data_IF_434087418891
#
_entry.id   IF_434087418891
#
_cell.length_a   1.000
_cell.length_b   1.000
_cell.length_c   1.000
_cell.angle_alpha   90.00
_cell.angle_beta   90.00
_cell.angle_gamma   90.00
#
_symmetry.space_group_name_H-M   'P 1'
#
loop_
_entity.id
_entity.type
_entity.pdbx_description
1 polymer ?
#
# COMPACT_ATOMS: atom_id res chain seq x y z
N UNK A 1 -5.41 26.24 -36.51
CA UNK A 1 -4.00 26.19 -35.35
C UNK A 1 -4.29 25.51 -34.29
N UNK A 2 -3.44 24.02 -34.05
CA UNK A 2 -4.52 23.27 -33.06
C UNK A 2 -3.60 22.98 -31.87
N UNK A 3 -3.98 23.92 -30.95
CA UNK A 3 -3.95 23.49 -29.71
C UNK A 3 -4.52 22.32 -29.24
N UNK A 4 -3.82 20.97 -29.55
CA UNK A 4 -4.34 19.96 -28.12
C UNK A 4 -4.44 20.01 -26.93
N UNK A 5 -5.59 19.59 -26.25
CA UNK A 5 -5.82 19.83 -24.74
C UNK A 5 -4.91 18.65 -23.94
N UNK A 6 -3.90 19.24 -23.28
CA UNK A 6 -2.87 17.93 -22.57
C UNK A 6 -3.43 17.27 -21.67
N UNK A 7 -3.86 16.56 -21.68
CA UNK A 7 -4.82 15.25 -21.13
C UNK A 7 -4.12 14.82 -20.34
N UNK A 8 -2.51 14.53 -20.77
CA UNK A 8 -1.65 13.49 -19.88
C UNK A 8 -1.01 14.47 -18.62
N UNK A 9 -1.62 16.04 -18.90
CA UNK A 9 -0.92 17.00 -17.89
C UNK A 9 -1.77 16.15 -16.13
N UNK A 10 -3.45 15.69 -16.92
CA UNK A 10 -4.41 16.00 -15.80
C UNK A 10 -4.43 14.43 -14.85
N UNK A 11 -4.50 13.26 -16.00
CA UNK A 11 -4.41 12.55 -15.24
C UNK A 11 -2.62 11.66 -14.32
N UNK A 12 -2.03 13.00 -14.89
CA UNK A 12 -0.73 12.83 -13.55
C UNK A 12 -1.38 13.02 -12.33
N UNK A 13 -1.72 14.52 -12.38
CA UNK A 13 -2.16 14.95 -10.88
C UNK A 13 -3.22 14.21 -9.95
N UNK A 14 -3.81 13.44 -10.26
CA UNK A 14 -4.79 11.97 -9.91
C UNK A 14 -3.59 11.18 -9.61
N UNK A 15 -2.79 10.84 -10.30
CA UNK A 15 -2.02 9.71 -10.07
C UNK A 15 -1.03 9.95 -9.01
N UNK A 16 -0.49 11.16 -9.03
CA UNK A 16 0.48 11.08 -8.40
C UNK A 16 -0.13 11.18 -5.84
N UNK A 17 -1.32 11.13 -6.17
CA UNK A 17 -1.79 11.47 -4.79
C UNK A 17 -1.98 10.04 -4.07
N UNK A 18 -1.95 8.88 -4.51
CA UNK A 18 -1.74 7.65 -4.05
C UNK A 18 -0.75 6.79 -3.80
N UNK A 19 0.41 7.23 -3.27
CA UNK A 19 1.53 6.51 -3.67
C UNK A 19 3.17 6.95 -3.20
N UNK A 20 3.03 6.58 -1.74
CA UNK A 20 4.44 6.97 -0.75
C UNK A 20 4.23 8.07 0.11
N UNK A 21 5.09 7.94 0.87
CA UNK A 21 5.94 8.69 1.91
C UNK A 21 6.63 9.66 1.65
N UNK A 22 6.87 10.78 2.06
CA UNK A 22 7.88 12.12 2.29
C UNK A 22 9.28 11.76 2.23
N UNK A 23 9.73 12.15 0.95
CA UNK A 23 11.13 12.47 1.03
C UNK A 23 11.24 14.05 0.33
N UNK A 24 12.04 14.60 1.41
CA UNK A 24 12.67 16.28 1.12
C UNK A 24 13.35 16.47 -0.35
N UNK A 25 12.56 18.03 -0.38
CA UNK A 25 13.66 18.97 -1.79
C UNK A 25 13.64 19.91 -0.99
N UNK A 26 14.81 20.09 -0.36
CA UNK A 26 15.51 22.05 0.13
C UNK A 26 16.29 22.01 -1.27
N UNK A 27 15.66 23.01 -1.93
CA UNK A 27 16.65 23.45 -3.18
C UNK A 27 18.25 23.94 -2.94
N UNK A 28 19.28 23.46 -3.28
CA UNK A 28 20.42 23.97 -3.08
C UNK A 28 21.22 23.74 -4.93
N UNK A 29 22.10 25.26 -4.68
CA UNK A 29 22.64 25.43 -6.03
C UNK A 29 23.79 24.52 -6.99
N UNK A 30 23.75 24.06 -7.92
CA UNK A 30 24.82 23.21 -8.78
C UNK A 30 26.11 23.64 -8.67
N UNK A 31 27.05 22.74 -8.72
CA UNK A 31 28.76 23.21 -8.94
C UNK A 31 28.88 21.65 -9.60
N UNK A 32 30.19 21.75 -10.12
CA UNK A 32 30.45 20.61 -11.01
C UNK A 32 31.45 19.71 -10.86
N UNK A 33 31.80 18.55 -9.90
CA UNK A 33 33.05 17.96 -10.00
C UNK A 33 32.72 16.39 -10.55
N UNK A 34 33.37 15.57 -10.94
CA UNK A 34 34.04 14.18 -11.04
C UNK A 34 34.56 13.39 -9.80
N UNK A 35 34.75 12.16 -9.70
CA UNK A 35 34.90 11.46 -10.68
C UNK A 35 34.59 10.28 -9.71
N UNK A 36 34.57 9.25 -11.03
CA UNK A 36 34.46 7.89 -11.13
C UNK A 36 34.62 6.50 -10.05
N UNK A 37 33.66 5.10 -10.16
CA UNK A 37 34.17 3.71 -9.42
C UNK A 37 32.84 3.41 -8.78
N UNK A 38 32.94 1.82 -8.73
CA UNK A 38 31.74 0.78 -7.88
C UNK A 38 30.19 1.28 -8.43
N UNK A 39 29.64 0.03 -8.27
CA UNK A 39 30.38 -1.48 -8.00
C UNK A 39 29.55 -2.11 -9.89
N UNK A 40 29.96 -3.41 -9.09
CA UNK A 40 29.81 -4.35 -10.66
C UNK A 40 29.22 -5.80 -9.90
N UNK A 41 28.26 -6.62 -10.80
CA UNK A 41 28.12 -7.56 -10.30
C UNK A 41 27.40 -7.56 -8.92
N UNK A 42 26.55 -8.97 -8.44
CA UNK A 42 25.75 -10.35 -9.51
C UNK A 42 24.78 -10.26 -9.29
N UNK A 43 24.12 -11.32 -10.22
CA UNK A 43 22.62 -11.73 -10.33
C UNK A 43 22.80 -12.97 -9.84
N UNK A 44 21.61 -13.49 -9.45
CA UNK A 44 20.92 -14.64 -8.97
C UNK A 44 21.96 -15.99 -8.50
N UNK A 45 21.42 -17.82 -8.52
CA UNK A 45 20.63 -18.30 -7.67
C UNK A 45 21.65 -19.69 -7.02
N UNK A 46 19.83 -20.65 -6.71
CA UNK A 46 20.14 -21.84 -6.25
C UNK A 46 20.87 -22.55 -5.40
N UNK A 47 20.85 -23.92 -4.70
CA UNK A 47 19.97 -24.86 -5.27
C UNK A 47 20.07 -25.74 -3.49
N UNK A 48 18.99 -26.99 -3.36
CA UNK A 48 17.96 -27.84 -4.53
C UNK A 48 16.76 -27.65 -3.31
N UNK A 49 16.12 -28.22 -2.68
CA UNK A 49 15.83 -29.52 -2.59
C UNK A 49 14.75 -30.88 -3.04
N UNK A 50 13.81 -30.68 -4.10
CA UNK A 50 13.38 -32.10 -4.65
C UNK A 50 12.71 -32.97 -3.73
N UNK A 51 11.65 -33.36 -4.12
CA UNK A 51 10.84 -33.16 -5.58
C UNK A 51 11.07 -34.13 -6.36
N UNK A 52 9.77 -34.75 -7.53
CA UNK A 52 9.74 -35.81 -8.33
C UNK A 52 9.24 -37.17 -7.12
N UNK A 53 8.32 -37.74 -8.08
CA UNK A 53 7.81 -37.87 -9.06
C UNK A 53 6.90 -39.23 -9.74
N UNK A 54 6.05 -38.92 -10.26
CA UNK A 54 4.70 -39.47 -11.38
C UNK A 54 5.32 -40.74 -11.79
N UNK A 55 4.43 -41.51 -12.55
CA UNK A 55 4.83 -42.74 -13.43
C UNK A 55 3.55 -44.08 -13.11
N UNK A 56 2.47 -43.64 -14.11
CA UNK A 56 1.74 -44.69 -14.15
C UNK A 56 1.54 -45.06 -15.68
N UNK A 57 1.48 -46.34 -15.90
CA UNK A 57 0.98 -47.73 -16.96
C UNK A 57 0.36 -49.04 -16.71
N UNK A 58 0.27 -49.59 -17.46
CA UNK A 58 -0.92 -50.50 -17.60
C UNK A 58 -0.72 -52.37 -18.40
N UNK A 59 -1.21 -53.28 -17.95
CA UNK A 59 -1.40 -54.69 -18.30
C UNK A 59 0.33 -55.08 -18.99
N UNK A 60 0.27 -56.65 -18.93
CA UNK A 60 1.52 -57.33 -18.95
C UNK A 60 1.57 -58.44 -18.40
N UNK A 61 0.36 -59.55 -18.57
CA UNK A 61 0.37 -61.32 -17.61
C UNK A 61 1.38 -61.93 -17.53
N UNK A 62 1.33 -62.94 -16.52
CA UNK A 62 1.58 -64.51 -16.92
C UNK A 62 2.58 -64.86 -16.00
N UNK A 63 2.51 -66.12 -15.16
CA UNK A 63 3.90 -67.24 -14.97
C UNK A 63 4.72 -67.42 -13.94
N UNK A 64 3.81 -68.05 -12.30
CA UNK A 64 4.13 -68.64 -12.30
C UNK A 64 5.75 -68.80 -11.37
N UNK A 65 5.19 -69.01 -9.87
CA UNK A 65 5.98 -70.28 -9.18
C UNK A 65 7.41 -70.13 -8.74
N UNK A 66 8.28 -69.82 -7.43
CA UNK A 66 9.32 -69.91 -6.89
C UNK A 66 9.58 -70.32 -5.52
N UNK A 67 10.28 -70.87 -4.57
CA UNK A 67 10.43 -71.06 -3.37
C UNK A 67 10.49 -69.74 -2.71
N UNK A 68 10.00 -69.98 -1.24
CA UNK A 68 11.01 -68.70 -0.29
C UNK A 68 11.88 -69.48 0.20
N UNK A 69 13.59 -68.39 0.11
CA UNK A 69 14.71 -68.51 0.81
C UNK A 69 14.80 -67.71 1.61
N UNK A 70 15.34 -67.45 2.90
CA UNK A 70 15.23 -66.15 4.29
C UNK A 70 17.19 -66.15 3.92
N UNK A 71 16.60 -64.76 3.53
CA UNK A 71 17.97 -64.39 3.74
C UNK A 71 18.11 -63.31 4.81
N UNK A 72 19.16 -63.15 5.79
CA UNK A 72 19.09 -62.18 7.69
C UNK A 72 19.42 -60.77 7.03
N UNK A 73 18.51 -60.47 7.61
CA UNK A 73 18.74 -58.49 7.50
C UNK A 73 20.40 -58.47 8.04
N UNK A 74 20.90 -57.64 8.00
CA UNK A 74 22.12 -56.57 8.16
C UNK A 74 21.24 -55.55 9.28
N UNK A 75 21.59 -55.41 10.85
CA UNK A 75 21.20 -54.54 11.45
C UNK A 75 20.89 -53.11 10.96
N UNK A 76 19.88 -52.41 10.59
CA UNK A 76 19.46 -51.15 10.56
C UNK A 76 20.86 -50.07 11.71
N UNK A 77 21.20 -49.08 10.98
CA UNK A 77 22.23 -48.01 11.56
C UNK A 77 21.14 -47.10 12.05
N UNK A 78 20.93 -47.03 13.18
CA UNK A 78 19.78 -46.42 14.32
C UNK A 78 20.44 -44.87 13.45
N UNK A 79 19.43 -43.63 11.99
CA UNK A 79 19.69 -42.85 12.13
C UNK A 79 18.69 -41.93 13.77
N UNK A 80 20.26 -41.16 14.19
CA UNK A 80 19.71 -40.54 15.31
C UNK A 80 19.39 -39.33 15.34
N UNK A 81 17.94 -39.65 15.19
CA UNK A 81 16.52 -38.30 15.54
C UNK A 81 16.47 -37.24 16.64
N UNK A 82 17.41 -36.44 16.02
CA UNK A 82 18.05 -35.50 16.49
C UNK A 82 17.18 -34.63 17.03
N UNK A 83 16.15 -34.83 18.17
CA UNK A 83 15.16 -33.91 18.60
C UNK A 83 15.70 -32.78 18.75
N UNK A 84 14.64 -32.13 18.34
CA UNK A 84 14.53 -30.39 18.20
C UNK A 84 14.97 -30.15 20.36
N UNK A 85 15.62 -29.33 20.59
CA UNK A 85 16.29 -29.25 22.03
C UNK A 85 16.21 -27.62 21.93
N UNK A 86 14.93 -27.54 22.63
CA UNK A 86 14.49 -25.54 23.66
C UNK A 86 15.88 -25.58 24.55
N UNK A 87 17.00 -24.64 23.92
CA UNK A 87 17.91 -24.51 24.78
C UNK A 87 17.37 -23.55 26.76
N UNK A 88 18.16 -24.03 27.35
CA UNK A 88 17.93 -23.51 29.18
C UNK A 88 17.80 -21.91 29.52
N UNK A 89 18.51 -21.60 28.44
CA UNK A 89 18.39 -20.16 28.69
C UNK A 89 17.16 -19.36 27.28
N UNK A 90 16.21 -19.99 26.58
CA UNK A 90 15.45 -19.91 26.05
C UNK A 90 13.89 -20.18 27.09
N UNK A 91 14.00 -20.82 27.84
CA UNK A 91 12.90 -21.12 28.69
C UNK A 91 13.32 -20.40 29.86
N UNK A 92 14.48 -19.81 30.41
CA UNK A 92 14.49 -18.79 31.62
C UNK A 92 14.00 -17.53 30.81
N UNK A 93 14.32 -17.18 29.65
CA UNK A 93 13.87 -15.38 29.21
C UNK A 93 12.31 -15.97 28.94
N UNK A 94 11.78 -16.78 28.71
CA UNK A 94 10.09 -17.21 28.46
C UNK A 94 9.64 -16.83 30.01
N UNK A 95 10.05 -18.19 30.38
CA UNK A 95 9.68 -17.71 32.14
C UNK A 95 9.95 -16.42 32.48
N UNK A 96 10.87 -15.42 32.58
CA UNK A 96 11.18 -14.38 33.11
C UNK A 96 9.80 -13.28 32.58
N UNK A 97 9.55 -13.29 31.50
CA UNK A 97 8.12 -12.73 30.15
C UNK A 97 6.58 -12.76 31.05
N UNK A 98 6.99 -14.33 31.13
CA UNK A 98 5.61 -14.64 32.01
C UNK A 98 5.68 -14.30 33.63
N UNK A 99 6.61 -14.19 34.19
CA UNK A 99 6.69 -13.80 35.53
C UNK A 99 6.45 -11.88 35.56
N UNK A 100 7.06 -11.22 34.79
CA UNK A 100 6.56 -9.88 34.19
C UNK A 100 5.04 -9.78 33.50
N UNK A 101 4.66 -10.13 32.82
CA UNK A 101 3.18 -10.73 32.51
C UNK A 101 2.70 -10.74 33.85
N UNK A 102 2.61 -12.04 35.13
CA UNK A 102 1.93 -12.17 36.04
C UNK A 102 1.63 -11.07 36.94
N UNK A 103 2.67 -9.91 37.06
CA UNK A 103 2.58 -8.50 37.93
C UNK A 103 2.26 -7.74 37.05
N UNK A 104 2.54 -7.63 35.81
CA UNK A 104 1.31 -6.52 34.99
C UNK A 104 -0.24 -6.63 34.95
N UNK A 105 -0.58 -7.98 34.92
CA UNK A 105 -2.11 -8.48 35.16
C UNK A 105 -2.24 -8.08 36.65
N UNK A 106 -1.88 -8.21 37.82
CA UNK A 106 -1.89 -8.09 39.01
C UNK A 106 -2.40 -6.47 39.43
N UNK A 107 -1.21 -5.31 38.71
CA UNK A 107 -1.38 -4.40 38.53
C UNK A 107 -2.81 -3.92 37.97
N UNK A 108 -3.15 -4.97 37.28
CA UNK A 108 -4.54 -4.18 36.52
C UNK A 108 -4.59 -3.83 35.46
N UNK A 109 -3.17 -3.81 35.14
CA UNK A 109 -2.43 -2.98 33.01
C UNK A 109 -2.67 -4.24 32.49
N UNK A 110 -2.48 -4.18 30.68
CA UNK A 110 -2.56 -5.01 29.77
C UNK A 110 -0.82 -5.26 29.57
N UNK A 111 -0.57 -6.93 29.19
CA UNK A 111 0.60 -7.14 28.71
C UNK A 111 0.47 -7.27 27.14
N UNK A 112 0.93 -6.73 26.27
CA UNK A 112 1.52 -7.11 24.58
C UNK A 112 2.79 -8.34 24.85
N UNK A 113 2.45 -8.99 24.34
CA UNK A 113 4.00 -9.79 23.71
C UNK A 113 4.57 -9.72 22.09
N UNK A 114 5.29 -9.41 21.99
CA UNK A 114 6.52 -8.85 20.83
C UNK A 114 6.72 -10.28 20.58
N UNK A 115 6.25 -11.40 19.83
CA UNK A 115 6.43 -12.35 19.13
C UNK A 115 6.99 -12.52 17.87
N UNK A 116 8.52 -12.07 17.67
CA UNK A 116 8.78 -11.67 16.25
C UNK A 116 10.65 -12.35 16.15
N UNK A 117 10.91 -12.98 14.83
CA UNK A 117 12.22 -12.82 14.86
C UNK A 117 13.41 -11.83 14.40
N UNK A 118 12.56 -10.95 14.16
CA UNK A 118 13.21 -9.07 14.18
C UNK A 118 13.25 -7.99 15.16
N UNK A 119 13.00 -8.83 16.61
CA UNK A 119 12.52 -7.50 17.21
C UNK A 119 14.17 -7.46 17.75
N UNK A 120 14.26 -5.58 17.76
CA UNK A 120 15.51 -5.39 17.80
C UNK A 120 15.87 -5.17 19.91
N UNK A 121 15.56 -6.07 20.43
CA UNK A 121 15.85 -5.80 21.66
C UNK A 121 14.44 -4.73 22.88
N UNK A 122 13.54 -5.14 22.41
CA UNK A 122 12.22 -5.15 23.32
C UNK A 122 11.17 -6.40 22.90
N UNK A 123 11.27 -6.86 24.56
CA UNK A 123 10.22 -8.23 24.61
C UNK A 123 9.06 -8.06 24.29
N UNK A 124 8.46 -7.05 25.41
CA UNK A 124 7.10 -6.55 25.18
C UNK A 124 6.31 -5.16 25.72
N UNK A 125 5.15 -4.97 25.67
CA UNK A 125 4.22 -3.59 25.88
C UNK A 125 3.76 -3.83 27.10
N UNK A 126 3.94 -2.59 28.08
CA UNK A 126 2.75 -2.51 29.02
C UNK A 126 1.90 -1.22 28.71
N UNK A 127 0.49 -2.14 28.15
CA UNK A 127 -0.83 -0.96 27.83
C UNK A 127 -1.61 -0.93 29.73
N UNK A 128 -0.99 0.58 29.60
CA UNK A 128 -1.71 1.16 31.14
C UNK A 128 -3.25 1.21 30.80
N UNK A 129 -4.11 1.27 32.05
CA UNK A 129 -5.19 1.18 32.43
C UNK A 129 -5.67 1.75 33.27
N UNK A 130 -6.44 2.55 33.03
CA UNK A 130 -7.44 3.30 34.60
C UNK A 130 -7.91 2.68 35.53
N UNK A 131 -7.36 2.91 36.53
CA UNK A 131 -7.90 1.67 37.37
C UNK A 131 -9.31 1.95 38.60
N UNK A 132 -10.10 3.09 37.68
CA UNK A 132 -11.06 3.45 38.03
C UNK A 132 -12.57 3.43 37.22
N UNK A 133 -12.34 3.69 35.80
CA UNK A 133 -13.28 3.10 34.91
C UNK A 133 -12.86 1.76 33.97
N UNK A 134 -11.58 1.18 33.85
CA UNK A 134 -10.98 0.29 33.62
C UNK A 134 -10.99 0.35 32.04
N UNK A 135 -10.95 1.80 31.82
CA UNK A 135 -10.29 2.09 29.72
C UNK A 135 -8.88 2.27 29.70
N UNK A 136 -8.38 1.39 28.84
CA UNK A 136 -7.35 1.46 28.36
C UNK A 136 -6.94 3.16 27.89
N UNK A 137 -5.55 3.18 27.97
CA UNK A 137 -5.44 5.02 27.86
C UNK A 137 -4.51 5.33 26.70
N UNK A 138 -4.40 4.17 25.45
CA UNK A 138 -3.32 3.92 24.80
C UNK A 138 -1.68 4.83 24.94
N UNK A 139 -1.80 4.17 26.31
CA UNK A 139 -0.21 4.09 26.93
C UNK A 139 0.81 3.14 26.81
N UNK A 140 1.70 3.09 26.45
CA UNK A 140 2.58 2.09 26.47
C UNK A 140 3.77 2.27 26.43
N UNK A 141 4.23 1.40 27.77
CA UNK A 141 5.41 1.45 28.31
C UNK A 141 6.27 0.42 27.43
N UNK A 142 7.59 0.61 26.85
CA UNK A 142 8.46 -0.42 26.57
C UNK A 142 9.27 -1.11 27.27
N UNK A 143 9.13 -2.81 27.39
CA UNK A 143 10.02 -3.66 28.29
C UNK A 143 11.03 -4.48 27.31
N UNK A 144 12.04 -4.25 28.20
CA UNK A 144 13.36 -5.51 28.11
C UNK A 144 13.29 -6.15 29.52
N UNK A 145 13.26 -7.82 29.19
CA UNK A 145 13.55 -8.99 30.31
C UNK A 145 14.77 -9.27 30.23
N UNK A 146 15.06 -9.43 31.08
CA UNK A 146 16.70 -10.28 31.81
C UNK A 146 16.46 -11.71 32.71
N UNK A 147 15.38 -12.16 32.61
CA UNK A 147 15.58 -13.27 33.98
C UNK A 147 16.74 -14.12 33.77
N UNK A 148 17.23 -14.63 34.76
CA UNK A 148 18.13 -15.73 35.54
C UNK A 148 18.49 -16.55 36.24
N UNK A 149 18.43 -17.85 36.71
CA UNK A 149 18.60 -18.83 37.44
C UNK A 149 19.76 -19.00 38.39
N UNK A 150 20.50 -17.66 38.16
CA UNK A 150 21.54 -17.75 38.68
C UNK A 150 21.30 -16.04 39.54
N UNK A 151 22.61 -15.79 40.49
CA UNK A 151 23.09 -14.20 41.11
C UNK A 151 23.62 -13.61 39.72
N UNK A 152 22.58 -11.86 39.65
CA UNK A 152 23.23 -11.02 39.01
C UNK A 152 25.01 -10.65 39.10
N UNK A 153 25.91 -10.18 38.24
CA UNK A 153 26.89 -9.41 38.89
C UNK A 153 26.94 -9.11 40.17
N UNK A 154 27.58 -9.10 41.11
CA UNK A 154 27.64 -8.49 42.34
C UNK A 154 26.66 -8.43 43.35
N UNK A 155 25.95 -9.46 43.09
CA UNK A 155 24.54 -9.85 44.02
C UNK A 155 25.06 -9.89 45.20
N UNK A 156 23.92 -9.52 46.36
CA UNK A 156 23.85 -9.15 47.79
C UNK A 156 22.37 -9.64 47.81
N UNK A 157 22.21 -9.12 49.44
CA UNK A 157 20.63 -9.13 49.95
C UNK A 157 20.08 -7.58 49.33
N UNK A 158 21.14 -6.62 49.34
CA UNK A 158 20.42 -5.04 49.04
C UNK A 158 20.62 -4.80 47.36
N UNK A 159 21.56 -5.09 46.86
CA UNK A 159 21.93 -4.80 45.66
C UNK A 159 22.63 -5.83 44.50
N UNK A 160 22.79 -5.64 42.97
CA UNK A 160 23.15 -6.40 42.33
C UNK A 160 23.59 -5.06 40.72
N UNK A 161 24.03 -5.19 40.10
CA UNK A 161 24.56 -5.38 38.76
C UNK A 161 24.23 -5.75 37.42
N UNK A 162 23.85 -4.86 36.48
CA UNK A 162 24.02 -5.50 35.24
C UNK A 162 24.21 -4.25 34.29
N UNK A 163 25.07 -5.22 32.97
CA UNK A 163 26.11 -4.85 32.08
C UNK A 163 25.45 -4.69 30.82
N UNK A 164 24.97 -3.76 30.19
CA UNK A 164 24.24 -3.05 28.85
C UNK A 164 25.45 -3.39 27.68
N UNK A 165 24.95 -4.03 27.02
CA UNK A 165 25.72 -3.34 25.48
C UNK A 165 25.27 -2.28 24.81
N UNK A 166 26.46 -1.02 24.90
CA UNK A 166 26.40 0.38 23.86
C UNK A 166 25.07 0.38 23.20
N UNK A 167 25.13 -0.21 22.08
CA UNK A 167 24.06 -0.56 21.07
C UNK A 167 22.70 -0.70 21.41
N UNK A 168 22.56 -1.57 22.98
CA UNK A 168 21.27 -1.46 22.91
C UNK A 168 20.87 -0.60 24.28
N UNK A 169 21.43 0.24 24.57
CA UNK A 169 21.37 1.41 25.84
C UNK A 169 20.82 2.63 24.85
N UNK A 170 21.83 2.85 23.52
CA UNK A 170 21.70 3.55 22.03
C UNK A 170 20.46 3.68 21.79
N UNK A 171 20.05 2.20 21.34
CA UNK A 171 18.54 2.28 20.86
C UNK A 171 17.48 2.07 21.90
N UNK A 172 17.66 1.46 22.89
CA UNK A 172 16.27 2.54 23.99
C UNK A 172 16.28 3.89 24.44
N UNK A 173 17.59 4.10 24.20
CA UNK A 173 17.26 5.74 24.66
C UNK A 173 16.93 6.92 23.14
N UNK A 174 16.55 5.83 22.08
CA UNK A 174 16.48 6.74 21.41
C UNK A 174 14.52 6.34 20.67
N UNK A 175 14.20 5.50 22.05
CA UNK A 175 12.53 5.94 22.03
C UNK A 175 12.02 6.75 22.71
N UNK A 176 10.66 6.92 21.80
CA UNK A 176 9.76 8.15 22.24
C UNK A 176 9.36 7.48 23.73
N UNK A 177 8.31 6.24 23.70
CA UNK A 177 8.00 5.82 24.92
C UNK A 177 9.06 5.61 25.69
N UNK A 178 8.76 5.16 26.73
CA UNK A 178 9.46 4.87 28.21
C UNK A 178 10.12 3.84 28.00
N UNK A 179 10.84 3.24 28.47
CA UNK A 179 11.74 1.80 28.23
C UNK A 179 12.34 1.14 29.43
N UNK A 180 11.59 0.06 30.41
CA UNK A 180 11.77 -0.57 31.17
C UNK A 180 12.62 -1.65 31.11
N UNK A 181 14.15 -1.73 31.39
CA UNK A 181 14.98 -2.99 31.92
C UNK A 181 14.43 -3.56 33.40
N UNK A 182 13.38 -4.72 32.93
CA UNK A 182 13.34 -5.82 34.34
C UNK A 182 14.25 -6.63 33.99
N UNK A 183 15.09 -6.71 35.78
CA UNK A 183 15.85 -8.07 35.93
C UNK A 183 15.42 -9.25 36.58
N UNK A 184 15.27 -10.54 36.49
CA UNK A 184 14.59 -11.11 37.74
C UNK A 184 14.87 -12.61 37.49
N UNK A 185 14.78 -13.69 38.91
CA UNK A 185 14.62 -14.57 39.72
C UNK A 185 13.50 -15.45 39.08
N UNK A 186 13.01 -16.14 37.89
CA UNK A 186 11.71 -16.47 37.98
C UNK A 186 11.54 -18.18 39.05
N UNK A 187 12.51 -18.04 39.40
CA UNK A 187 12.50 -19.64 40.12
C UNK A 187 12.29 -18.76 41.72
N UNK A 188 12.37 -17.51 41.90
CA UNK A 188 11.93 -17.51 43.40
C UNK A 188 10.51 -16.01 43.01
N UNK A 189 10.57 -15.56 41.82
CA UNK A 189 9.28 -14.67 41.83
C UNK A 189 9.95 -12.82 42.02
N UNK A 190 11.45 -13.27 42.51
CA UNK A 190 11.51 -12.03 42.03
C UNK A 190 11.71 -11.34 41.22
N UNK A 191 11.21 -9.77 40.85
CA UNK A 191 12.01 -8.99 39.55
C UNK A 191 12.03 -7.61 40.06
N UNK A 192 12.93 -6.94 39.34
CA UNK A 192 13.80 -5.20 39.99
C UNK A 192 13.59 -4.70 38.35
N UNK A 193 13.64 -3.97 38.44
CA UNK A 193 13.31 -2.54 37.43
C UNK A 193 14.16 -1.45 37.53
N UNK A 194 14.29 -0.85 36.23
CA UNK A 194 14.69 0.66 36.18
C UNK A 194 14.04 1.15 34.54
N UNK A 195 13.40 2.60 34.74
CA UNK A 195 13.27 3.13 33.64
C UNK A 195 14.47 3.56 32.95
N UNK A 196 15.12 2.83 31.76
CA UNK A 196 16.37 2.99 30.85
C UNK A 196 16.78 4.77 30.93
N UNK A 197 15.43 5.56 30.40
CA UNK A 197 16.04 6.46 29.59
C UNK A 197 16.22 7.99 31.13
N UNK A 198 15.73 7.09 32.48
CA UNK A 198 16.39 8.32 33.42
C UNK A 198 17.55 7.95 34.50
N UNK A 199 17.63 6.75 33.73
CA UNK A 199 19.14 5.87 34.56
C UNK A 199 20.30 6.63 33.91
N UNK A 200 19.84 6.26 32.34
CA UNK A 200 20.89 6.90 31.55
C UNK A 200 21.12 7.98 31.09
N UNK A 201 20.44 9.06 31.56
CA UNK A 201 20.20 10.49 31.55
C UNK A 201 21.82 11.01 32.00
N UNK A 202 22.39 10.58 33.33
CA UNK A 202 23.89 10.66 33.36
C UNK A 202 24.98 10.21 32.33
N UNK A 203 25.79 11.09 32.20
CA UNK A 203 26.58 10.68 30.90
C UNK A 203 27.72 9.68 31.39
N UNK A 204 27.93 9.81 32.89
CA UNK A 204 28.94 8.96 33.31
C UNK A 204 28.13 7.50 33.71
N UNK A 205 27.18 7.30 33.50
CA UNK A 205 26.03 5.78 34.07
C UNK A 205 26.38 5.45 32.41
N UNK A 206 25.80 6.16 31.77
CA UNK A 206 25.74 5.72 29.88
C UNK A 206 26.81 5.39 29.36
N UNK A 207 27.93 5.81 29.57
CA UNK A 207 29.66 5.88 29.66
C UNK A 207 30.09 4.65 29.97
N UNK A 208 29.36 4.20 30.89
CA UNK A 208 29.85 2.69 31.60
C UNK A 208 28.66 1.82 31.16
N UNK A 209 27.45 1.56 30.76
CA UNK A 209 26.50 0.54 30.08
C UNK A 209 25.98 -0.04 31.69
N UNK A 210 26.43 0.60 32.55
CA UNK A 210 25.86 -0.07 33.79
C UNK A 210 24.93 0.17 34.39
N UNK A 211 23.80 -0.70 34.89
CA UNK A 211 22.54 -0.60 35.89
C UNK A 211 22.88 -0.70 37.46
N UNK A 212 22.95 -0.45 38.29
CA UNK A 212 22.82 -0.82 39.27
C UNK A 212 21.20 -0.65 40.01
N UNK A 213 20.99 -1.94 40.74
CA UNK A 213 19.75 -2.35 41.12
C UNK A 213 19.80 -2.44 42.71
N UNK A 214 19.01 -1.48 43.18
CA UNK A 214 18.37 -1.64 45.25
C UNK A 214 17.34 -2.30 45.10
N UNK A 215 17.45 -3.82 45.48
CA UNK A 215 16.56 -5.04 45.85
C UNK A 215 14.96 -4.23 46.63
N UNK A 216 15.29 -3.25 47.69
CA UNK A 216 14.46 -2.98 48.75
C UNK A 216 13.72 -1.72 47.96
N UNK A 217 14.00 -1.26 46.56
CA UNK A 217 13.81 0.18 46.27
C UNK A 217 13.11 0.27 44.68
N UNK A 218 13.62 -0.86 44.04
CA UNK A 218 13.01 -1.41 42.62
C UNK A 218 12.72 -2.77 42.54
N UNK A 219 12.03 -3.20 43.35
CA UNK A 219 11.31 -4.29 43.38
C UNK A 219 9.58 -3.98 42.18
N UNK A 220 9.84 -5.56 41.15
CA UNK A 220 8.94 -5.01 40.35
C UNK A 220 7.46 -5.85 40.72
N UNK A 221 6.09 -5.03 41.34
CA UNK A 221 5.53 -5.90 41.77
C UNK A 221 4.40 -4.79 41.99
N UNK A 222 2.86 -5.59 42.74
CA UNK A 222 1.80 -4.61 42.64
C UNK A 222 1.90 -2.92 42.80
N UNK A 223 2.94 -2.79 44.09
CA UNK A 223 2.97 -1.12 44.89
C UNK A 223 3.88 -0.20 43.73
N UNK A 224 4.25 -0.53 42.54
CA UNK A 224 5.08 0.62 41.42
C UNK A 224 4.10 0.65 40.19
N UNK A 225 2.29 0.31 40.65
CA UNK A 225 2.00 0.52 39.29
C UNK A 225 1.66 2.37 39.72
N UNK A 226 1.07 3.07 40.24
CA UNK A 226 1.29 4.13 40.77
C UNK A 226 2.94 5.32 39.98
N UNK A 227 3.56 4.23 39.84
CA UNK A 227 4.75 5.04 39.59
C UNK A 227 5.47 4.98 38.01
N UNK A 228 4.61 2.93 37.28
CA UNK A 228 4.34 3.24 36.36
C UNK A 228 3.17 4.48 35.10
N UNK A 229 2.18 4.88 35.52
CA UNK A 229 0.73 5.37 35.47
C UNK A 229 1.70 6.52 35.79
N UNK A 230 2.18 7.58 36.73
CA UNK A 230 3.39 8.54 36.50
C UNK A 230 4.19 8.41 35.57
N UNK A 231 5.04 7.29 34.51
CA UNK A 231 6.11 7.22 34.31
C UNK A 231 5.85 7.64 32.60
N UNK A 232 4.74 6.68 32.16
CA UNK A 232 4.05 7.12 31.26
C UNK A 232 2.98 8.74 30.82
N UNK A 233 2.87 9.30 31.89
CA UNK A 233 2.33 10.69 32.18
C UNK A 233 2.98 11.16 32.72
N UNK A 234 3.82 12.02 33.39
CA UNK A 234 4.68 12.76 34.11
C UNK A 234 4.41 14.34 34.06
N UNK A 235 3.23 14.62 33.91
CA UNK A 235 2.06 15.81 33.80
C UNK A 235 0.93 15.75 34.04
N UNK A 236 0.32 14.57 34.24
CA UNK A 236 -0.96 14.55 34.44
C UNK A 236 -2.23 15.00 33.46
N UNK A 237 -1.47 14.95 31.91
CA UNK A 237 -1.97 15.35 30.90
C UNK A 237 -2.36 14.05 30.49
N UNK A 238 -4.02 14.32 29.92
CA UNK A 238 -4.82 13.62 29.22
C UNK A 238 -4.68 14.25 27.39
N UNK A 239 -3.35 13.61 27.33
CA UNK A 239 -3.60 13.34 25.76
C UNK A 239 -4.18 12.62 25.08
N UNK A 240 -5.29 13.29 24.68
CA UNK A 240 -6.06 13.14 23.71
C UNK A 240 -5.07 13.04 22.21
N UNK A 241 -4.86 12.11 21.44
CA UNK A 241 -4.22 12.42 20.24
C UNK A 241 -4.42 13.40 19.43
N UNK A 242 -3.79 14.71 19.97
CA UNK A 242 -3.69 16.12 19.14
C UNK A 242 -3.15 15.38 17.49
N UNK A 243 -4.09 15.34 16.73
CA UNK A 243 -3.74 15.37 15.63
C UNK A 243 -2.81 17.04 15.07
N UNK A 244 -1.42 15.83 14.73
CA UNK A 244 -0.70 17.34 13.86
C UNK A 244 -0.94 17.67 13.07
N UNK A 245 -1.44 18.66 13.05
CA UNK A 245 -1.77 19.61 11.99
C UNK A 245 -0.99 19.95 10.61
N UNK A 246 -1.15 18.84 9.85
CA UNK A 246 0.20 18.62 8.84
C UNK A 246 -0.88 19.57 7.85
N UNK A 247 -0.27 20.41 7.17
CA UNK A 247 -0.81 21.43 5.92
C UNK A 247 -0.43 20.65 4.82
N UNK A 248 -1.79 20.40 4.53
CA UNK A 248 -1.96 19.11 3.31
C UNK A 248 -2.46 19.83 2.18
N UNK A 249 -1.22 20.00 0.89
CA UNK A 249 -1.93 20.60 0.10
C UNK A 249 -2.79 20.00 -1.02
N UNK A 250 -4.36 19.65 -0.69
CA UNK A 250 -5.21 18.67 -1.15
C UNK A 250 -5.94 19.02 -2.43
N UNK A 251 -4.91 18.28 -3.88
CA UNK A 251 -4.82 18.48 -5.33
C UNK A 251 -6.31 17.59 -5.86
N UNK A 252 -6.96 18.74 -6.18
CA UNK A 252 -8.35 18.11 -6.62
C UNK A 252 -8.18 17.50 -7.97
N UNK A 253 -9.10 16.47 -8.45
CA UNK A 253 -9.23 15.75 -9.64
C UNK A 253 -10.43 16.47 -10.47
N UNK A 254 -10.82 17.93 -9.76
CA UNK A 254 -11.76 18.17 -11.02
C UNK A 254 -10.80 19.42 -11.88
N UNK A 255 -10.88 18.70 -13.43
CA UNK A 255 -9.70 19.86 -14.09
C UNK A 255 -11.13 20.44 -14.90
N UNK A 256 -10.46 22.10 -14.78
CA UNK A 256 -11.41 23.25 -15.87
C UNK A 256 -11.21 23.08 -17.15
N UNK A 257 -12.34 22.80 -17.43
CA UNK A 257 -12.80 22.64 -18.99
C UNK A 257 -13.80 23.58 -19.96
N UNK A 258 -12.30 24.37 -21.04
CA UNK A 258 -13.09 25.55 -21.53
C UNK A 258 -14.12 24.61 -22.80
N UNK A 259 -15.44 24.41 -22.40
CA UNK A 259 -15.92 23.92 -23.74
C UNK A 259 -16.48 25.01 -24.80
N UNK A 260 -16.39 24.33 -25.67
CA UNK A 260 -16.97 25.21 -26.88
C UNK A 260 -17.69 26.30 -27.04
N UNK A 261 -17.85 27.33 -27.58
CA UNK A 261 -18.73 28.26 -27.71
C UNK A 261 -19.83 27.90 -28.64
N UNK A 262 -19.88 27.42 -29.70
CA UNK A 262 -20.74 27.28 -30.60
C UNK A 262 -21.19 25.61 -30.54
N UNK A 263 -22.40 25.26 -30.77
CA UNK A 263 -23.03 24.02 -30.95
C UNK A 263 -23.39 23.97 -32.21
N UNK A 264 -23.25 23.01 -33.59
CA UNK A 264 -23.07 23.50 -34.64
C UNK A 264 -24.81 22.67 -35.20
N UNK A 265 -25.69 22.85 -35.48
CA UNK A 265 -27.12 21.97 -35.73
C UNK A 265 -27.81 22.21 -36.98
N UNK A 266 -28.11 20.96 -38.02
CA UNK A 266 -28.40 21.02 -38.80
C UNK A 266 -29.80 19.99 -39.19
N UNK A 267 -30.65 19.81 -40.53
CA UNK A 267 -31.91 19.05 -40.19
C UNK A 267 -31.44 17.85 -41.06
N UNK A 268 -32.30 17.12 -40.09
CA UNK A 268 -32.22 15.22 -40.95
C UNK A 268 -33.23 15.00 -41.09
N UNK A 269 -33.71 13.82 -41.57
CA UNK A 269 -33.98 12.62 -42.09
C UNK A 269 -34.27 11.47 -40.83
N UNK A 270 -33.05 11.09 -40.81
CA UNK A 270 -32.37 9.92 -39.50
C UNK A 270 -32.77 10.86 -37.89
N UNK A 271 -33.82 9.58 -37.50
CA UNK A 271 -34.04 9.19 -36.31
C UNK A 271 -33.10 8.55 -34.96
N UNK A 272 -32.04 7.91 -35.79
CA UNK A 272 -31.39 6.74 -35.05
C UNK A 272 -29.76 6.84 -35.42
N UNK A 273 -29.36 7.04 -34.09
CA UNK A 273 -27.56 7.32 -34.34
C UNK A 273 -26.84 6.23 -35.13
N UNK A 274 -27.23 4.76 -34.95
CA UNK A 274 -26.82 3.86 -35.58
C UNK A 274 -27.00 3.98 -37.58
N UNK A 275 -27.86 4.56 -37.65
CA UNK A 275 -27.97 4.37 -39.16
C UNK A 275 -27.65 5.84 -40.05
N UNK A 276 -27.29 7.00 -38.95
CA UNK A 276 -26.28 8.05 -39.20
C UNK A 276 -24.59 7.35 -39.40
N UNK A 277 -24.23 6.72 -38.57
CA UNK A 277 -23.24 5.70 -39.11
C UNK A 277 -22.90 4.96 -39.92
N UNK A 278 -24.25 4.14 -40.15
CA UNK A 278 -24.01 3.45 -41.74
C UNK A 278 -24.09 4.46 -42.69
N UNK A 279 -24.79 5.21 -43.15
CA UNK A 279 -24.50 6.72 -44.03
C UNK A 279 -23.77 7.11 -44.20
N UNK A 280 -22.71 7.22 -43.33
CA UNK A 280 -21.24 8.16 -43.25
C UNK A 280 -20.17 6.91 -44.02
N UNK A 281 -20.26 5.44 -43.53
CA UNK A 281 -19.66 4.65 -44.18
C UNK A 281 -19.84 4.26 -45.72
N UNK A 282 -20.89 3.91 -45.85
CA UNK A 282 -21.73 4.36 -47.16
C UNK A 282 -21.00 5.65 -48.02
N UNK A 283 -20.35 6.41 -47.50
CA UNK A 283 -20.15 8.13 -48.06
C UNK A 283 -18.38 7.81 -48.43
N UNK A 284 -17.91 6.50 -48.15
CA UNK A 284 -16.59 6.12 -48.53
C UNK A 284 -15.68 7.76 -47.78
N UNK A 285 -16.15 8.05 -46.66
CA UNK A 285 -15.55 8.71 -45.87
C UNK A 285 -14.38 8.23 -44.78
N UNK A 286 -13.25 8.19 -44.62
CA UNK A 286 -12.51 7.57 -43.28
C UNK A 286 -12.60 8.57 -41.99
N UNK A 287 -13.50 9.74 -41.70
CA UNK A 287 -13.65 10.31 -40.73
C UNK A 287 -14.73 9.80 -40.18
N UNK A 288 -15.82 8.59 -39.79
CA UNK A 288 -16.83 8.15 -39.82
C UNK A 288 -17.08 9.02 -38.23
N UNK A 289 -17.66 10.12 -38.14
CA UNK A 289 -18.24 10.79 -36.65
C UNK A 289 -19.07 9.85 -35.55
N UNK A 290 -19.14 10.21 -34.75
CA UNK A 290 -20.02 9.33 -33.81
C UNK A 290 -20.23 10.82 -32.38
N UNK A 291 -19.36 12.14 -32.23
CA UNK A 291 -19.51 13.11 -31.51
C UNK A 291 -20.42 14.02 -32.10
N UNK A 292 -21.26 13.39 -32.23
CA UNK A 292 -22.85 14.08 -32.76
C UNK A 292 -24.27 13.79 -31.64
N UNK A 293 -25.49 14.47 -31.70
CA UNK A 293 -26.21 13.99 -30.99
C UNK A 293 -27.89 14.34 -32.00
N UNK A 294 -28.93 13.00 -32.36
CA UNK A 294 -29.97 13.87 -32.35
C UNK A 294 -31.57 14.21 -31.86
N UNK A 295 -31.84 15.35 -32.02
CA UNK A 295 -32.99 15.73 -30.99
C UNK A 295 -34.01 16.66 -32.22
N UNK A 296 -35.29 16.34 -32.31
CA UNK A 296 -36.05 17.36 -32.99
C UNK A 296 -35.65 17.02 -34.00
N UNK A 297 -35.62 15.72 -35.24
CA UNK A 297 -34.89 16.45 -36.77
C UNK A 297 -33.84 16.96 -37.42
N UNK A 298 -32.95 17.03 -36.32
CA UNK A 298 -32.04 17.82 -35.96
C UNK A 298 -30.32 17.23 -35.34
N UNK A 299 -29.29 17.05 -35.96
CA UNK A 299 -28.13 16.72 -35.61
C UNK A 299 -27.69 17.76 -34.89
N UNK A 300 -27.08 17.80 -34.22
CA UNK A 300 -25.92 19.14 -33.43
C UNK A 300 -24.28 18.11 -33.28
N UNK A 301 -23.42 19.17 -33.19
CA UNK A 301 -22.11 18.73 -33.26
C UNK A 301 -20.91 19.77 -32.64
N UNK A 302 -19.56 18.94 -32.80
CA UNK A 302 -18.97 20.62 -31.86
C UNK A 302 -18.33 20.84 -33.20
N UNK A 303 -18.16 20.68 -34.56
CA UNK A 303 -17.94 21.17 -35.75
C UNK A 303 -18.82 21.04 -36.43
N UNK A 304 -19.04 22.11 -37.26
CA UNK A 304 -19.97 22.27 -38.86
C UNK A 304 -20.23 20.82 -39.31
N UNK A 305 -21.55 20.32 -39.36
CA UNK A 305 -21.50 18.99 -40.07
C UNK A 305 -21.26 19.04 -41.83
N UNK A 306 -21.31 20.11 -42.60
CA UNK A 306 -20.64 19.79 -43.75
C UNK A 306 -19.12 19.88 -43.72
N UNK A 307 -18.10 20.25 -42.62
CA UNK A 307 -17.21 20.28 -42.39
C UNK A 307 -16.65 18.85 -42.25
N UNK A 308 -17.11 17.97 -42.21
CA UNK A 308 -17.27 16.35 -41.63
C UNK A 308 -17.92 15.37 -42.37
N UNK A 309 -18.02 14.33 -42.01
CA UNK A 309 -18.73 13.19 -42.61
C UNK A 309 -20.07 13.26 -42.52
N UNK A 310 -20.38 13.96 -41.62
CA UNK A 310 -21.97 14.33 -41.08
C UNK A 310 -22.72 15.21 -42.16
N UNK A 311 -21.82 15.35 -43.44
CA UNK A 311 -22.44 16.32 -44.41
C UNK A 311 -23.06 15.08 -45.03
N UNK A 312 -22.77 14.10 -44.99
CA UNK A 312 -23.43 13.18 -45.83
C UNK A 312 -25.12 12.38 -45.47
N UNK A 313 -25.29 13.07 -44.10
CA UNK A 313 -26.82 12.90 -43.49
C UNK A 313 -27.45 14.49 -42.87
N UNK A 314 -27.09 15.23 -43.39
CA UNK A 314 -27.72 16.73 -43.21
C UNK A 314 -28.34 17.14 -44.33
N UNK A 315 -29.39 17.62 -44.25
CA UNK A 315 -30.73 18.13 -45.24
C UNK A 315 -30.71 19.97 -45.21
N UNK A 316 -30.09 20.82 -45.60
CA UNK A 316 -30.12 21.78 -45.42
C UNK A 316 -28.92 22.59 -45.28
N UNK A 317 -29.31 24.02 -44.55
CA UNK A 317 -27.90 24.70 -43.96
C UNK A 317 -27.71 24.39 -42.85
N UNK A 318 -26.72 25.06 -41.98
CA UNK A 318 -25.72 24.42 -40.51
C UNK A 318 -26.50 26.24 -39.69
N UNK A 319 -27.49 26.10 -38.66
CA UNK A 319 -27.31 27.33 -37.91
C UNK A 319 -26.48 26.51 -36.94
N UNK A 320 -25.87 27.85 -36.18
CA UNK A 320 -24.83 28.21 -35.15
C UNK A 320 -25.68 28.41 -34.01
N UNK A 321 -25.62 27.93 -32.65
CA UNK A 321 -25.96 28.11 -31.16
C UNK A 321 -25.41 28.15 -30.76
N UNK A 322 -25.51 29.33 -29.22
CA UNK A 322 -24.52 29.22 -28.42
C UNK A 322 -24.41 27.83 -27.35
N UNK A 323 -23.34 27.81 -26.58
CA UNK A 323 -23.47 26.68 -25.51
C UNK A 323 -23.83 27.08 -24.39
N UNK A 324 -23.86 28.43 -24.03
CA UNK A 324 -23.79 29.23 -22.79
C UNK A 324 -25.40 28.34 -22.69
N UNK A 325 -26.23 29.17 -23.88
CA UNK A 325 -27.48 28.89 -23.83
C UNK A 325 -28.32 27.47 -23.20
N UNK A 326 -27.31 26.64 -23.72
CA UNK A 326 -27.78 25.08 -23.51
C UNK A 326 -27.42 24.67 -22.07
N UNK A 327 -26.70 25.40 -21.06
CA UNK A 327 -25.74 25.54 -20.19
C UNK A 327 -26.79 25.99 -18.98
N UNK A 328 -27.58 27.11 -19.38
CA UNK A 328 -28.63 27.36 -18.43
C UNK A 328 -29.66 26.34 -18.78
N UNK A 329 -30.16 26.22 -19.65
CA UNK A 329 -30.71 25.32 -19.50
C UNK A 329 -30.94 23.57 -19.02
N UNK A 330 -31.77 23.16 -17.64
CA UNK A 330 -30.95 21.39 -17.57
C UNK A 330 -31.49 19.93 -17.95
N UNK A 331 -32.46 20.91 -18.92
CA UNK A 331 -32.69 19.81 -20.15
C UNK A 331 -31.35 19.59 -21.40
N UNK A 332 -31.08 20.74 -22.24
CA UNK A 332 -30.00 20.91 -22.73
C UNK A 332 -28.70 20.41 -22.52
N UNK A 333 -28.78 21.38 -20.93
CA UNK A 333 -27.01 20.79 -19.84
C UNK A 333 -26.98 19.53 -20.05
N UNK A 334 -27.69 18.45 -19.97
CA UNK A 334 -27.90 16.99 -20.10
C UNK A 334 -27.30 16.82 -21.94
N UNK A 335 -28.15 17.39 -22.48
CA UNK A 335 -27.26 17.38 -24.62
C UNK A 335 -26.25 17.58 -24.34
N UNK A 336 -25.20 18.77 -23.50
CA UNK A 336 -24.23 19.82 -23.69
C UNK A 336 -23.52 18.03 -22.79
N UNK A 337 -23.52 17.74 -21.85
CA UNK A 337 -22.34 16.98 -21.33
C UNK A 337 -22.74 15.15 -22.27
N UNK A 338 -23.84 14.94 -22.67
CA UNK A 338 -23.66 14.21 -23.62
C UNK A 338 -22.72 13.90 -25.07
N UNK A 339 -22.91 15.70 -25.64
CA UNK A 339 -21.58 15.39 -26.46
C UNK A 339 -20.25 15.77 -25.92
N UNK A 340 -20.13 16.57 -25.17
CA UNK A 340 -18.53 16.50 -24.33
C UNK A 340 -18.20 15.21 -23.95
N UNK A 341 -19.02 13.60 -23.63
CA UNK A 341 -18.48 12.55 -23.55
C UNK A 341 -18.23 11.86 -24.58
N UNK A 342 -19.43 12.60 -25.68
CA UNK A 342 -18.74 11.39 -27.06
C UNK A 342 -17.62 12.15 -27.79
N UNK A 343 -17.11 13.95 -27.70
CA UNK A 343 -15.95 14.19 -27.83
C UNK A 343 -14.46 13.22 -26.75
N UNK A 344 -15.10 13.27 -26.43
CA UNK A 344 -14.05 12.18 -25.07
C UNK A 344 -13.75 11.20 -25.76
N UNK A 345 -14.59 10.45 -25.98
CA UNK A 345 -14.60 8.98 -26.10
C UNK A 345 -14.06 9.08 -27.79
N UNK A 346 -14.48 10.17 -28.50
CA UNK A 346 -13.38 10.23 -30.27
C UNK A 346 -12.24 10.36 -29.59
N UNK A 347 -11.65 11.70 -29.04
CA UNK A 347 -9.76 12.14 -28.72
C UNK A 347 -9.49 10.60 -27.97
N UNK A 348 -9.64 9.96 -27.24
CA UNK A 348 -9.40 8.82 -27.15
C UNK A 348 -9.16 7.40 -27.99
N UNK A 349 -10.34 7.96 -28.81
CA UNK A 349 -10.66 6.71 -29.44
C UNK A 349 -8.83 5.90 -30.58
N UNK A 350 -7.93 6.58 -30.51
CA UNK A 350 -7.07 6.12 -30.45
C UNK A 350 -6.44 4.70 -30.25
N UNK A 351 -6.33 5.10 -28.84
CA UNK A 351 -5.61 4.53 -27.69
C UNK A 351 -6.28 3.31 -27.30
N UNK A 352 -7.78 4.10 -26.83
CA UNK A 352 -8.52 3.46 -25.51
C UNK A 352 -9.72 2.65 -26.66
N UNK A 353 -10.54 1.74 -26.09
CA UNK A 353 -11.88 1.29 -26.21
C UNK A 353 -12.96 1.70 -24.84
N UNK A 354 -14.08 1.25 -25.35
CA UNK A 354 -14.83 1.68 -24.48
C UNK A 354 -15.54 0.36 -23.97
N UNK A 355 -15.94 0.37 -22.48
CA UNK A 355 -16.74 -0.89 -22.16
C UNK A 355 -17.63 -0.40 -21.35
N UNK A 356 -19.15 -0.80 -21.77
CA UNK A 356 -20.28 -0.26 -21.98
C UNK A 356 -21.02 -0.66 -20.76
N UNK A 357 -20.59 -1.55 -20.21
CA UNK A 357 -21.49 -1.89 -18.93
C UNK A 357 -20.96 -1.00 -17.48
N UNK A 358 -19.70 -1.42 -17.56
CA UNK A 358 -18.67 -0.66 -16.89
C UNK A 358 -18.98 0.90 -16.17
N UNK A 359 -18.67 1.42 -18.46
CA UNK A 359 -18.90 2.62 -18.06
C UNK A 359 -17.27 2.88 -18.43
N UNK A 360 -16.40 2.61 -18.80
CA UNK A 360 -15.32 2.77 -18.06
C UNK A 360 -14.59 3.00 -20.05
N UNK A 361 -13.89 3.66 -19.84
CA UNK A 361 -13.05 3.34 -21.23
C UNK A 361 -11.15 3.29 -20.65
N UNK A 362 -10.55 2.25 -21.46
CA UNK A 362 -9.60 1.44 -21.02
C UNK A 362 -8.30 1.10 -22.30
N UNK A 363 -7.12 1.05 -21.66
CA UNK A 363 -5.97 0.94 -22.83
C UNK A 363 -6.41 -0.30 -23.65
N UNK A 364 -6.24 0.06 -25.09
CA UNK A 364 -6.29 -1.58 -25.87
C UNK A 364 -5.01 -1.99 -25.58
N UNK A 365 -5.21 -3.65 -25.72
CA UNK A 365 -4.08 -4.49 -25.52
C UNK A 365 -2.99 -4.37 -27.01
N UNK A 366 -2.31 -5.04 -26.83
CA UNK A 366 -1.09 -4.67 -28.28
C UNK A 366 -1.67 -5.77 -28.40
N UNK A 367 -1.32 -5.67 -30.18
CA UNK A 367 -1.27 -7.31 -30.79
C UNK A 367 -0.86 -8.12 -30.46
N UNK A 368 0.22 -8.32 -30.23
CA UNK A 368 1.33 -8.75 -29.50
C UNK A 368 1.00 -9.22 -28.06
N UNK A 369 0.31 -8.84 -27.34
CA UNK A 369 0.16 -8.87 -26.08
C UNK A 369 1.30 -8.17 -25.01
N UNK A 370 2.20 -7.64 -25.61
CA UNK A 370 3.31 -7.50 -24.68
C UNK A 370 2.68 -5.76 -23.47
N UNK A 371 3.37 -6.03 -22.71
CA UNK A 371 3.16 -4.68 -21.84
C UNK A 371 3.51 -3.38 -22.61
N UNK A 372 2.29 -2.55 -21.97
CA UNK A 372 2.56 -1.58 -23.25
C UNK A 372 2.46 -0.33 -21.87
N UNK A 373 3.74 0.81 -22.37
CA UNK A 373 3.27 2.23 -20.97
C UNK A 373 3.92 3.06 -22.37
N UNK A 374 2.72 4.35 -21.43
CA UNK A 374 3.31 5.71 -22.28
C UNK A 374 4.05 6.94 -21.03
N UNK A 375 4.38 7.61 -21.43
CA UNK A 375 5.34 8.94 -21.18
C UNK A 375 3.82 9.86 -20.16
N UNK A 376 4.26 10.18 -19.34
CA UNK A 376 3.32 11.16 -18.89
C UNK A 376 3.77 12.64 -19.15
N UNK A 377 3.60 13.50 -18.51
CA UNK A 377 3.47 15.08 -19.05
C UNK A 377 5.81 15.40 -18.32
N UNK A 378 5.51 15.15 -16.68
CA UNK A 378 6.99 14.96 -16.01
C UNK A 378 8.25 13.82 -16.57
N UNK A 379 7.45 13.34 -17.83
CA UNK A 379 8.52 12.17 -18.73
C UNK A 379 8.46 10.51 -18.01
N UNK A 380 7.99 10.56 -17.19
CA UNK A 380 7.38 9.47 -16.18
C UNK A 380 6.88 7.92 -17.30
N UNK A 381 7.39 6.75 -16.41
CA UNK A 381 6.70 5.76 -17.21
C UNK A 381 5.72 5.33 -16.70
N UNK A 382 4.27 5.22 -17.38
CA UNK A 382 3.28 4.75 -16.65
C UNK A 382 2.65 3.26 -17.46
N UNK A 383 2.82 2.23 -16.46
CA UNK A 383 2.31 0.93 -17.41
C UNK A 383 0.87 0.94 -17.53
N UNK A 384 0.41 0.78 -18.34
CA UNK A 384 -1.39 0.98 -19.37
C UNK A 384 -1.81 -0.42 -19.55
N UNK A 385 -0.75 -1.66 -19.95
CA UNK A 385 -1.61 -2.35 -20.45
C UNK A 385 -0.72 -3.40 -20.20
N UNK A 386 -1.23 -4.77 -19.09
CA UNK A 386 -0.39 -5.79 -18.51
C UNK A 386 -1.00 -7.27 -18.46
N UNK A 387 -0.79 -8.19 -19.35
CA UNK A 387 -0.62 -9.11 -19.43
C UNK A 387 -0.20 -9.80 -18.10
N UNK A 388 -0.78 -10.99 -17.37
CA UNK A 388 -1.24 -11.72 -16.30
C UNK A 388 -0.92 -13.72 -16.55
N UNK A 389 0.28 -13.93 -17.07
CA UNK A 389 0.74 -15.40 -17.60
C UNK A 389 0.06 -16.30 -16.38
N UNK A 390 -0.35 -17.46 -16.21
CA UNK A 390 -0.64 -18.73 -15.47
C UNK A 390 0.65 -19.07 -14.51
N UNK A 391 0.72 -19.36 -13.53
CA UNK A 391 1.69 -19.65 -12.83
C UNK A 391 2.15 -21.01 -13.43
N UNK A 392 0.97 -21.89 -13.51
CA UNK A 392 1.44 -23.29 -14.06
C UNK A 392 1.52 -23.89 -15.89
N UNK A 393 1.34 -22.09 -16.92
CA UNK A 393 1.52 -22.61 -18.18
C UNK A 393 2.14 -21.09 -18.38
N UNK A 394 3.24 -20.49 -18.51
CA UNK A 394 4.34 -19.76 -18.22
C UNK A 394 3.40 -18.75 -19.95
N UNK A 395 3.38 -19.42 -20.61
CA UNK A 395 2.89 -19.25 -22.39
C UNK A 395 1.66 -18.54 -22.03
N UNK A 396 0.57 -19.10 -21.45
CA UNK A 396 -0.60 -19.08 -21.30
C UNK A 396 -1.05 -18.05 -20.74
N UNK A 397 -1.98 -16.62 -21.20
CA UNK A 397 -2.70 -15.73 -20.69
C UNK A 397 -3.44 -16.05 -19.54
N UNK A 398 -3.80 -15.50 -18.39
CA UNK A 398 -4.51 -16.07 -17.23
C UNK A 398 -5.69 -15.03 -16.96
N UNK A 399 -5.14 -13.58 -17.28
CA UNK A 399 -6.16 -12.46 -17.66
C UNK A 399 -5.42 -11.29 -17.96
N UNK A 400 -5.72 -10.09 -18.64
CA UNK A 400 -5.07 -8.73 -18.81
C UNK A 400 -5.65 -7.71 -17.63
N UNK A 401 -4.61 -7.08 -17.61
CA UNK A 401 -4.64 -5.64 -16.67
C UNK A 401 -4.71 -4.43 -17.34
N UNK A 402 -5.17 -3.52 -17.72
CA UNK A 402 -5.59 -2.64 -18.33
C UNK A 402 -6.55 -0.98 -17.27
N UNK A 403 -4.80 -0.34 -17.24
CA UNK A 403 -5.31 1.10 -16.79
C UNK A 403 -6.63 1.77 -17.62
N UNK A 404 -7.52 2.05 -16.67
CA UNK A 404 -8.69 2.81 -17.45
C UNK A 404 -9.09 4.06 -16.70
N UNK A 405 -9.91 4.77 -17.20
CA UNK A 405 -10.68 5.69 -16.51
C UNK A 405 -12.08 5.76 -16.84
N UNK A 406 -12.54 6.09 -15.58
CA UNK A 406 -14.08 6.81 -15.66
C UNK A 406 -13.71 8.14 -15.23
N UNK A 407 -14.75 9.31 -16.32
CA UNK A 407 -15.66 10.45 -15.88
C UNK A 407 -16.09 11.56 -16.02
N UNK A 408 -16.73 12.06 -15.15
CA UNK A 408 -17.72 12.88 -15.84
C UNK A 408 -17.60 15.13 -15.71
N UNK A 409 -18.24 15.03 -16.52
CA UNK A 409 -18.44 16.78 -16.32
C UNK A 409 -19.36 17.58 -15.52
N UNK A 410 -18.86 17.93 -14.77
CA UNK A 410 -19.67 18.83 -13.75
C UNK A 410 -19.38 20.11 -14.05
N UNK A 411 -20.66 21.23 -13.83
CA UNK A 411 -20.75 22.69 -13.74
C UNK A 411 -20.94 23.01 -12.14
N UNK A 412 -20.01 24.20 -12.12
CA UNK A 412 -19.91 24.26 -10.26
C UNK A 412 -19.20 25.63 -10.20
N UNK A 413 -20.42 26.72 -10.14
CA UNK A 413 -19.79 28.22 -10.06
C UNK A 413 -20.51 29.02 -11.45
N UNK A 414 -20.63 28.26 -12.25
CA UNK A 414 -20.83 28.30 -13.82
C UNK A 414 -19.47 27.90 -14.25
N UNK A 415 -18.68 27.70 -13.76
CA UNK A 415 -17.65 27.44 -14.28
C UNK A 415 -17.59 25.56 -14.98
N UNK A 416 -17.29 24.78 -15.86
CA UNK A 416 -17.13 23.71 -16.09
C UNK A 416 -15.93 22.79 -15.88
N UNK A 417 -16.15 21.32 -15.24
CA UNK A 417 -14.93 21.20 -14.92
C UNK A 417 -15.58 19.26 -15.78
N UNK A 418 -14.10 18.79 -15.62
CA UNK A 418 -14.34 17.32 -16.14
C UNK A 418 -13.69 16.49 -14.64
N UNK A 419 -14.18 15.41 -13.65
CA UNK A 419 -13.87 14.91 -12.57
C UNK A 419 -13.25 13.41 -13.28
N UNK A 420 -11.78 13.36 -13.51
CA UNK A 420 -11.53 12.08 -13.54
C UNK A 420 -11.13 11.05 -11.94
N UNK A 421 -11.30 10.03 -12.69
CA UNK A 421 -11.63 8.56 -11.58
C UNK A 421 -10.54 7.38 -12.62
N UNK A 422 -9.09 7.70 -11.84
CA UNK A 422 -8.33 6.11 -12.67
C UNK A 422 -9.18 5.18 -11.93
N UNK A 423 -8.95 3.86 -12.71
CA UNK A 423 -9.68 2.71 -12.29
C UNK A 423 -8.71 1.66 -13.27
N UNK A 424 -9.57 0.29 -12.90
CA UNK A 424 -8.58 -0.43 -13.82
C UNK A 424 -10.32 -1.38 -15.06
N UNK A 425 -9.51 -1.65 -16.04
CA UNK A 425 -10.25 -3.17 -16.60
C UNK A 425 -9.36 -4.11 -16.68
#
# INVERSE_FOLDING_TARGET
MNQRLPLAREVEAAATSYGADVARLVPVVAGPHGPDHLFRLMSDPRRTVSGHGEGSCVDGGSSCCGKPVACEMPPLSSDGSRMKKIGKSSHIGDSGIALIHQMVNRMGFVWHERTGTLDAGIDGEIELRDPSTGEVANRLILVQSKGSDRPFPGENERSFHYLCRQADVDYWMSADNPVLLVCSHPQTGEAWWVHVQSWFADPARRASGRVDFEKRTQHFDEDVADQLLTLADPHGRAHVPVAEHHEEVLTTNLLPVSIPTLIYSARTTYTNPKDVITRQRDSADPDVRRDFILRGGRIYSWLPPEETALRHVVNGPTDAVDAGEWAADPARQRWLVQLLNYAVHRDVAVDCAWHSERKIVYFRPTSDFKPRSIRGASGHKFLVFNPKFKKAAPDEISYCKHAALEWQFLNIGHQWYCALIPTFH
#
